data_IF_109702956570
#
_entry.id   IF_109702956570
#
_cell.length_a   1.000
_cell.length_b   1.000
_cell.length_c   1.000
_cell.angle_alpha   90.00
_cell.angle_beta   90.00
_cell.angle_gamma   90.00
#
_symmetry.space_group_name_H-M   'P 1'
#
loop_
_entity.id
_entity.type
_entity.pdbx_description
1 polymer ?
#
# COMPACT_ATOMS: atom_id res chain seq x y z
N UNK A 1 2.56 -7.77 12.63
CA UNK A 1 2.40 -8.49 11.38
C UNK A 1 3.56 -8.30 10.73
N UNK A 2 4.78 -8.98 10.05
CA UNK A 2 6.17 -8.75 9.24
C UNK A 2 5.56 -9.21 7.94
N UNK A 3 6.02 -8.48 6.91
CA UNK A 3 6.02 -8.79 5.53
C UNK A 3 7.03 -7.80 4.91
N UNK A 4 7.57 -9.18 4.12
CA UNK A 4 8.73 -8.75 2.96
C UNK A 4 8.07 -7.59 1.83
N UNK A 5 8.34 -6.64 1.82
CA UNK A 5 8.03 -6.01 1.05
C UNK A 5 9.17 -5.79 -0.51
N UNK A 6 8.65 -5.52 -1.57
CA UNK A 6 9.74 -5.11 -2.53
C UNK A 6 10.09 -3.93 -2.59
N UNK A 7 11.58 -3.14 -2.59
CA UNK A 7 11.99 -1.71 -2.80
C UNK A 7 11.81 -1.97 -3.90
N UNK A 8 12.11 -2.15 -5.00
CA UNK A 8 11.84 -2.11 -6.59
C UNK A 8 10.48 -1.76 -7.30
N UNK A 9 9.52 -2.01 -6.61
CA UNK A 9 8.19 -1.84 -6.42
C UNK A 9 7.63 -0.56 -5.90
N UNK A 10 6.83 -0.35 -7.12
CA UNK A 10 5.47 1.02 -6.46
C UNK A 10 4.76 0.67 -5.01
N UNK A 11 4.46 1.23 -4.47
CA UNK A 11 3.91 1.22 -2.90
C UNK A 11 2.45 0.81 -3.25
N UNK A 12 1.83 1.34 -4.44
CA UNK A 12 0.44 0.84 -4.49
C UNK A 12 0.66 -0.75 -4.72
N UNK A 13 1.77 -1.39 -4.94
CA UNK A 13 2.13 -2.80 -5.08
C UNK A 13 2.40 -3.56 -3.47
N UNK A 14 2.70 -3.10 -2.93
CA UNK A 14 2.69 -3.25 -1.06
C UNK A 14 1.33 -3.09 -0.29
N UNK A 15 0.82 -2.20 -0.87
CA UNK A 15 -0.62 -2.31 -0.25
C UNK A 15 -1.73 -3.31 -0.81
N UNK A 16 -1.17 -3.94 -2.33
CA UNK A 16 -2.59 -4.39 -2.75
C UNK A 16 -2.04 -5.92 -1.97
N UNK A 17 -0.62 -5.85 -1.85
CA UNK A 17 -0.21 -7.41 -0.88
C UNK A 17 -0.88 -7.31 0.53
N UNK A 18 -0.57 -6.27 1.18
CA UNK A 18 -1.33 -6.32 2.58
C UNK A 18 -2.78 -6.23 2.49
N UNK A 19 -3.45 -5.49 1.41
CA UNK A 19 -4.91 -5.74 1.40
C UNK A 19 -5.36 -7.59 1.28
N UNK A 20 -4.75 -8.21 0.48
CA UNK A 20 -4.74 -9.36 0.43
C UNK A 20 -5.18 -10.36 0.98
N UNK A 21 -3.65 -10.37 2.03
CA UNK A 21 -3.03 -10.36 3.23
C UNK A 21 -4.45 -10.19 4.49
N UNK A 22 -4.75 -9.27 4.48
CA UNK A 22 -6.13 -9.04 5.52
C UNK A 22 -7.26 -9.37 5.85
N UNK A 23 -7.60 -10.09 4.39
CA UNK A 23 -8.82 -10.68 4.04
C UNK A 23 -9.75 -9.45 3.54
N UNK A 24 -10.31 -9.04 2.60
CA UNK A 24 -11.08 -7.98 2.17
C UNK A 24 -12.38 -7.55 2.56
N UNK A 25 -12.25 -8.11 4.24
CA UNK A 25 -13.47 -7.40 5.17
C UNK A 25 -12.77 -5.71 5.89
N UNK A 26 -12.26 -5.22 5.13
CA UNK A 26 -11.84 -4.14 5.43
C UNK A 26 -12.72 -3.29 4.22
N UNK A 27 -13.31 -2.20 5.08
CA UNK A 27 -14.49 -1.29 4.46
C UNK A 27 -13.47 0.07 3.92
N UNK A 28 -13.86 1.09 2.40
CA UNK A 28 -13.12 2.13 2.04
C UNK A 28 -11.93 1.27 2.12
N UNK A 29 -11.48 0.60 1.53
CA UNK A 29 -9.55 -0.16 1.17
C UNK A 29 -9.31 0.75 0.09
N UNK A 30 -10.02 1.81 -0.66
CA UNK A 30 -9.12 2.88 -1.14
C UNK A 30 -8.23 4.02 0.16
N UNK A 31 -9.30 4.35 1.08
CA UNK A 31 -8.41 5.03 2.01
C UNK A 31 -7.61 4.65 3.19
N UNK A 32 -6.90 3.87 2.86
CA UNK A 32 -6.01 3.01 3.51
C UNK A 32 -4.78 3.40 2.71
N UNK A 33 -3.45 3.75 3.54
CA UNK A 33 -1.89 3.28 3.17
C UNK A 33 -0.99 3.30 3.43
N UNK A 34 0.13 3.40 2.73
CA UNK A 34 1.28 2.88 3.58
C UNK A 34 1.72 4.44 4.63
N UNK A 35 1.85 4.62 5.97
CA UNK A 35 2.52 5.68 7.12
C UNK A 35 3.63 5.55 7.45
N UNK A 36 4.74 5.86 7.16
CA UNK A 36 5.97 6.34 7.40
C UNK A 36 6.16 7.22 8.96
N UNK A 37 5.89 6.69 10.01
CA UNK A 37 6.17 7.09 11.39
C UNK A 37 6.81 8.82 11.33
N UNK A 38 6.93 9.13 12.50
CA UNK A 38 7.83 10.61 12.86
C UNK A 38 9.10 10.04 13.73
N UNK A 39 10.12 10.39 12.62
CA UNK A 39 11.26 9.70 13.31
C UNK A 39 12.47 11.19 13.60
N UNK A 40 13.34 10.86 14.60
CA UNK A 40 14.37 11.99 14.17
C UNK A 40 13.92 13.59 13.92
N UNK A 41 13.02 13.95 14.66
CA UNK A 41 12.52 15.39 14.68
C UNK A 41 11.47 15.17 12.82
N UNK A 42 11.98 14.51 12.39
CA UNK A 42 10.47 14.95 11.18
C UNK A 42 9.19 14.06 11.09
N UNK A 43 8.10 15.23 10.93
CA UNK A 43 6.52 14.80 11.09
C UNK A 43 6.60 13.27 10.35
N UNK A 44 5.69 12.19 10.74
CA UNK A 44 4.96 11.26 10.33
C UNK A 44 4.39 11.86 9.04
N UNK A 45 4.20 10.98 7.55
CA UNK A 45 3.66 11.33 6.45
C UNK A 45 3.03 9.90 5.41
N UNK A 46 2.09 9.94 5.06
CA UNK A 46 1.62 8.87 4.02
C UNK A 46 2.71 8.62 3.15
N UNK A 47 3.00 7.69 2.38
CA UNK A 47 3.55 7.26 1.19
C UNK A 47 2.73 7.79 0.36
N UNK A 48 3.39 8.29 -1.09
CA UNK A 48 2.84 8.34 -2.25
C UNK A 48 2.94 7.05 -2.94
N UNK A 49 1.82 6.23 -3.22
CA UNK A 49 1.59 5.41 -3.68
C UNK A 49 2.43 4.82 -5.35
N UNK A 50 2.59 5.94 -5.94
CA UNK A 50 3.32 5.72 -7.52
C UNK A 50 5.08 5.91 -7.51
N UNK A 51 5.14 6.05 -5.75
CA UNK A 51 6.60 6.52 -6.03
C UNK A 51 6.67 4.80 -5.73
N UNK A 52 8.24 4.32 -5.81
CA UNK A 52 8.99 3.32 -5.34
C UNK A 52 9.20 3.39 -3.86
N UNK A 53 9.34 1.81 -3.05
CA UNK A 53 9.69 2.39 -1.48
C UNK A 53 10.91 2.33 -1.59
N UNK A 54 12.20 2.36 -2.07
CA UNK A 54 13.09 2.66 -2.32
C UNK A 54 13.57 4.08 -1.98
N UNK A 55 12.80 4.79 -2.52
CA UNK A 55 12.24 6.73 -2.45
C UNK A 55 12.65 6.64 -1.22
N UNK A 56 11.68 6.31 -0.18
CA UNK A 56 11.49 6.73 0.85
C UNK A 56 12.68 5.69 2.42
N UNK A 57 13.94 6.44 2.96
CA UNK A 57 14.68 6.55 3.60
C UNK A 57 14.23 5.61 4.31
N UNK A 58 14.22 4.37 4.68
CA UNK A 58 13.74 4.51 6.35
C UNK A 58 14.70 3.62 7.70
N UNK A 59 14.25 4.53 8.99
CA UNK A 59 15.10 4.80 9.95
C UNK A 59 15.87 3.53 9.76
N UNK A 60 17.72 3.11 10.12
CA UNK A 60 18.60 2.29 9.91
C UNK A 60 18.55 2.02 11.20
N UNK A 61 18.34 3.02 12.42
CA UNK A 61 18.46 2.25 13.84
C UNK A 61 17.86 1.29 14.61
N UNK A 62 16.46 0.76 13.73
CA UNK A 62 15.80 -0.23 13.78
C UNK A 62 16.01 -1.25 12.83
N UNK A 63 16.48 -2.71 13.49
CA UNK A 63 17.20 -4.05 12.30
C UNK A 63 16.28 -4.71 11.62
N UNK A 64 14.88 -4.04 11.88
CA UNK A 64 14.21 -4.24 10.78
C UNK A 64 12.91 -2.25 10.72
N UNK A 65 13.20 -2.16 9.51
CA UNK A 65 12.57 -0.87 9.35
C UNK A 65 10.44 -1.10 9.50
N UNK A 66 9.91 -0.70 9.86
CA UNK A 66 8.89 -0.49 10.54
C UNK A 66 7.50 0.46 9.67
N UNK A 67 6.83 0.27 8.94
CA UNK A 67 5.87 0.99 8.22
C UNK A 67 4.68 0.60 9.00
N UNK A 68 3.58 1.85 9.53
CA UNK A 68 1.59 1.70 9.39
C UNK A 68 1.04 1.52 8.22
N UNK A 69 -0.11 0.78 8.58
CA UNK A 69 -1.14 0.58 7.26
C UNK A 69 -2.12 1.05 7.98
N UNK A 70 -2.56 2.52 7.56
CA UNK A 70 -3.30 3.50 8.39
C UNK A 70 -4.50 3.83 7.38
N UNK A 71 -5.85 4.51 7.82
CA UNK A 71 -6.55 4.90 7.60
C UNK A 71 -6.38 6.76 7.28
N UNK A 72 -6.45 7.03 6.16
CA UNK A 72 -6.30 8.38 5.80
C UNK A 72 -7.73 9.02 5.70
N UNK A 73 -7.79 9.75 7.03
CA UNK A 73 -8.93 10.79 7.41
C UNK A 73 -9.46 11.89 6.23
N UNK A 74 -10.21 11.91 5.77
CA UNK A 74 -10.14 12.37 4.42
C UNK A 74 -9.73 13.71 4.07
N UNK A 75 -9.14 13.89 2.74
CA UNK A 75 -9.15 15.22 2.35
C UNK A 75 -10.38 14.99 1.10
N UNK A 76 -11.68 14.76 1.06
CA UNK A 76 -12.36 14.83 0.10
C UNK A 76 -13.16 13.76 -0.36
N UNK A 77 -14.72 13.74 -0.70
CA UNK A 77 -15.57 13.14 -1.04
C UNK A 77 -15.65 12.42 -1.95
N UNK A 78 -15.24 10.86 -2.17
CA UNK A 78 -15.59 10.16 -3.42
C UNK A 78 -16.50 10.59 -4.21
N UNK A 79 -16.32 11.04 -5.48
CA UNK A 79 -16.63 10.60 -6.80
C UNK A 79 -16.86 8.79 -6.76
N UNK A 80 -17.83 8.60 -6.99
CA UNK A 80 -18.87 7.22 -6.43
C UNK A 80 -18.41 6.00 -7.77
N UNK A 81 -16.80 5.57 -7.48
CA UNK A 81 -16.14 4.52 -8.29
C UNK A 81 -17.06 3.33 -8.03
N UNK A 82 -17.97 2.92 -9.16
CA UNK A 82 -18.93 1.76 -9.35
C UNK A 82 -17.65 0.66 -9.04
N UNK A 83 -18.16 0.02 -7.97
CA UNK A 83 -17.41 -1.35 -7.59
C UNK A 83 -17.31 -2.47 -8.93
N UNK A 84 -18.28 -2.22 -9.70
CA UNK A 84 -18.40 -3.34 -10.84
C UNK A 84 -17.27 -2.92 -11.75
N UNK A 85 -16.98 -1.42 -11.97
CA UNK A 85 -15.31 -1.39 -12.93
C UNK A 85 -14.21 -1.90 -11.74
N UNK A 86 -14.26 -1.48 -10.95
CA UNK A 86 -13.18 -1.88 -10.02
C UNK A 86 -12.71 -3.98 -10.19
N UNK A 87 -13.94 -4.63 -10.20
CA UNK A 87 -13.87 -6.03 -10.23
C UNK A 87 -13.03 -6.15 -12.01
N UNK A 88 -13.05 -5.57 -12.98
CA UNK A 88 -12.72 -5.76 -14.16
C UNK A 88 -11.42 -5.83 -14.58
N UNK A 89 -10.97 -5.03 -13.17
CA UNK A 89 -9.28 -4.54 -13.18
C UNK A 89 -8.56 -5.60 -12.51
N UNK A 90 -8.92 -6.53 -11.88
CA UNK A 90 -8.72 -8.16 -11.25
C UNK A 90 -8.29 -8.56 -12.73
N UNK A 91 -6.60 -8.37 -13.35
CA UNK A 91 -6.14 -8.37 -14.13
C UNK A 91 -5.79 -10.20 -14.01
N UNK A 92 -6.36 -10.81 -15.24
CA UNK A 92 -6.32 -12.23 -15.21
C UNK A 92 -4.69 -12.47 -15.75
N UNK A 93 -3.80 -12.68 -14.62
CA UNK A 93 -2.24 -13.21 -14.53
C UNK A 93 -2.88 -14.21 -15.35
N UNK A 94 -2.86 -14.05 -16.89
CA UNK A 94 -2.41 -15.41 -17.27
C UNK A 94 -1.07 -16.15 -17.66
N UNK A 95 -1.07 -16.99 -17.15
CA UNK A 95 -0.04 -17.64 -16.73
C UNK A 95 0.28 -18.53 -18.25
N UNK A 96 0.68 -17.75 -19.26
CA UNK A 96 0.81 -19.02 -20.68
C UNK A 96 1.99 -19.95 -20.00
N UNK A 97 1.98 -20.79 -19.59
CA UNK A 97 2.86 -21.97 -19.90
C UNK A 97 2.34 -22.64 -21.17
N UNK A 98 3.31 -22.41 -22.00
CA UNK A 98 3.90 -23.13 -23.36
C UNK A 98 4.67 -24.18 -22.52
N UNK A 99 4.03 -25.34 -23.46
CA UNK A 99 4.53 -26.62 -23.63
C UNK A 99 6.20 -27.28 -23.39
#
# INVERSE_FOLDING_TARGET
KCMKLNTEAPIWSSKQRILCTLNQSLKDVLNYGLFLPAYNGKAGKFLDEERLLKEYPLPTITPLPYLEFRYKRRVYTQSHLDDKQLARLHTKVGVNVSF
#
